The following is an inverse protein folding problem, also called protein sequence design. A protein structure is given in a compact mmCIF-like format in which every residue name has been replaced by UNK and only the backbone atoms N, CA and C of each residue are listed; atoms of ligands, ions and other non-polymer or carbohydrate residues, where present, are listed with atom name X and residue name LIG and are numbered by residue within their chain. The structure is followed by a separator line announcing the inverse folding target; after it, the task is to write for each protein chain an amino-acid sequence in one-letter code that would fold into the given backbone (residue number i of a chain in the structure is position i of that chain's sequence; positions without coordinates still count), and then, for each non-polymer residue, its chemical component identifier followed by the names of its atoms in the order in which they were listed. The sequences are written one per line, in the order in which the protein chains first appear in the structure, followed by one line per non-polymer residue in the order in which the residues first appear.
data_IF_832559930082
#
_entry.id   IF_832559930082
#
_cell.length_a   1.000
_cell.length_b   1.000
_cell.length_c   1.000
_cell.angle_alpha   90.00
_cell.angle_beta   90.00
_cell.angle_gamma   90.00
#
_symmetry.space_group_name_H-M   'P 1'
#
loop_
_entity.id
_entity.type
_entity.pdbx_description
1 polymer ?
#
# COMPACT_ATOMS: atom_id res chain seq x y z
N UNK A 1 53.73 -13.53 9.08
CA UNK A 1 52.76 -13.09 9.33
C UNK A 1 52.12 -12.68 11.21
N UNK A 2 52.22 -11.80 11.45
CA UNK A 2 51.40 -11.75 13.18
C UNK A 2 49.86 -12.72 13.12
N UNK A 3 49.77 -13.35 14.48
CA UNK A 3 48.71 -13.89 14.46
C UNK A 3 47.43 -12.74 14.21
N UNK A 4 47.93 -11.44 15.28
CA UNK A 4 47.04 -10.24 15.36
C UNK A 4 46.83 -9.89 13.95
N UNK A 5 47.56 -9.89 12.67
CA UNK A 5 47.11 -9.33 11.40
C UNK A 5 46.45 -10.94 10.95
N UNK A 6 45.78 -11.88 11.08
CA UNK A 6 45.40 -12.55 10.50
C UNK A 6 43.77 -12.69 11.46
N UNK A 7 44.00 -12.38 12.75
CA UNK A 7 42.33 -11.82 13.44
C UNK A 7 41.76 -10.70 12.71
N UNK A 8 42.69 -9.62 12.28
CA UNK A 8 42.20 -8.37 11.99
C UNK A 8 41.68 -8.74 10.40
N UNK A 9 42.42 -9.42 10.18
CA UNK A 9 41.74 -9.80 8.31
C UNK A 9 40.14 -10.63 8.33
N UNK A 10 40.40 -11.81 9.21
CA UNK A 10 39.50 -12.58 9.42
C UNK A 10 38.18 -11.34 9.90
N UNK A 11 38.37 -10.44 10.86
CA UNK A 11 37.35 -9.60 11.54
C UNK A 11 36.83 -9.02 10.16
N UNK A 12 37.80 -8.00 9.82
CA UNK A 12 37.51 -7.23 8.80
C UNK A 12 36.97 -7.94 7.24
N UNK A 13 37.31 -9.05 7.12
CA UNK A 13 36.14 -10.35 6.50
C UNK A 13 34.92 -10.25 6.81
N UNK A 14 34.93 -10.42 8.26
CA UNK A 14 33.37 -11.11 8.66
C UNK A 14 32.29 -9.87 8.72
N UNK A 15 33.05 -8.42 8.85
CA UNK A 15 32.26 -7.27 8.23
C UNK A 15 31.64 -6.83 7.18
N UNK A 16 32.51 -7.27 5.96
CA UNK A 16 32.00 -7.40 4.43
C UNK A 16 30.81 -8.60 4.26
N UNK A 17 31.27 -9.51 5.14
CA UNK A 17 30.37 -10.63 4.60
C UNK A 17 28.65 -10.41 5.50
N UNK A 18 28.92 -9.61 6.67
CA UNK A 18 27.09 -9.13 6.66
C UNK A 18 26.59 -8.30 5.79
N UNK A 19 25.90 -9.31 5.08
CA UNK A 19 25.50 -9.12 3.29
C UNK A 19 24.94 -7.91 3.09
N UNK A 20 25.63 -6.97 1.97
CA UNK A 20 24.36 -5.84 1.30
C UNK A 20 23.70 -6.03 0.95
N UNK A 21 22.68 -6.40 1.36
CA UNK A 21 21.13 -6.40 1.39
C UNK A 21 20.70 -4.81 1.93
N UNK A 22 20.10 -4.26 0.29
CA UNK A 22 19.11 -2.91 0.60
C UNK A 22 17.99 -3.45 1.10
N UNK A 23 17.67 -3.03 2.32
CA UNK A 23 16.38 -2.82 2.77
C UNK A 23 15.64 -2.36 1.84
N UNK A 24 14.13 -2.85 1.73
CA UNK A 24 13.17 -2.42 1.12
C UNK A 24 13.39 -0.86 1.43
N UNK A 25 13.42 0.08 0.39
CA UNK A 25 13.24 1.65 0.76
C UNK A 25 11.88 2.53 0.08
N UNK A 26 10.96 2.78 0.25
CA UNK A 26 9.62 3.93 -0.12
C UNK A 26 10.26 5.35 -0.05
N UNK A 27 10.99 5.90 -1.16
CA UNK A 27 11.40 7.26 -1.01
C UNK A 27 10.79 8.02 -0.76
N UNK A 28 9.69 8.17 -1.54
CA UNK A 28 8.35 9.12 -1.39
C UNK A 28 7.00 8.71 -0.65
N UNK A 29 7.35 7.93 0.64
CA UNK A 29 6.43 7.77 1.20
C UNK A 29 5.87 9.01 2.06
N UNK A 30 6.86 9.77 2.35
CA UNK A 30 6.72 11.06 2.82
C UNK A 30 5.36 11.93 2.50
N UNK A 31 5.04 11.85 1.38
CA UNK A 31 4.36 12.36 -0.46
C UNK A 31 3.24 12.13 0.44
N UNK A 32 2.71 10.98 1.20
CA UNK A 32 0.98 10.41 1.60
C UNK A 32 1.07 10.79 2.73
N UNK A 33 1.65 11.75 3.59
CA UNK A 33 1.31 12.19 4.64
C UNK A 33 -0.03 12.82 4.88
N UNK A 34 -0.89 12.63 5.88
CA UNK A 34 -2.51 12.63 6.04
C UNK A 34 -2.37 14.29 6.80
N UNK A 35 -3.36 14.84 6.43
CA UNK A 35 -3.84 16.38 6.69
C UNK A 35 -4.56 15.98 8.06
N UNK A 36 -4.84 17.01 8.74
CA UNK A 36 -5.56 16.69 9.67
C UNK A 36 -7.18 16.94 9.39
N UNK A 37 -7.54 15.45 9.39
CA UNK A 37 -9.14 15.69 8.52
C UNK A 37 -10.13 15.18 10.25
N UNK A 38 -11.22 16.47 10.09
CA UNK A 38 -12.34 16.35 11.43
C UNK A 38 -12.41 14.47 11.47
N UNK A 39 -13.08 14.15 12.58
CA UNK A 39 -13.55 12.80 12.54
C UNK A 39 -15.20 12.98 11.93
N UNK A 40 -15.63 11.87 11.61
CA UNK A 40 -17.33 12.03 11.10
C UNK A 40 -17.76 11.51 12.31
N UNK A 41 -19.50 11.72 12.70
CA UNK A 41 -20.22 11.16 13.55
C UNK A 41 -19.62 10.09 13.65
N UNK A 42 -19.34 9.80 15.60
CA UNK A 42 -19.42 8.75 15.72
C UNK A 42 -20.74 7.86 15.62
N UNK A 43 -21.91 8.25 15.07
CA UNK A 43 -22.95 7.51 15.03
C UNK A 43 -22.91 6.90 13.44
N UNK A 44 -22.18 7.26 12.68
CA UNK A 44 -21.65 6.88 11.24
C UNK A 44 -21.25 5.61 11.21
N UNK A 45 -21.85 4.71 10.34
CA UNK A 45 -21.08 3.07 10.25
C UNK A 45 -20.64 2.95 8.84
N UNK A 46 -19.90 2.78 8.33
CA UNK A 46 -19.14 2.84 6.97
C UNK A 46 -19.19 1.05 6.85
N UNK A 47 -19.37 0.43 6.07
CA UNK A 47 -18.92 -1.10 5.01
C UNK A 47 -18.10 -0.70 4.19
N UNK A 48 -17.16 -2.13 4.42
CA UNK A 48 -16.09 -2.02 3.36
C UNK A 48 -16.44 -2.68 2.19
N UNK A 49 -16.66 -2.48 0.96
CA UNK A 49 -16.47 -3.87 0.16
C UNK A 49 -15.69 -3.73 -1.09
N UNK A 50 -14.47 -4.97 -0.94
CA UNK A 50 -13.24 -4.52 -1.68
C UNK A 50 -13.01 -6.23 -2.29
N UNK A 51 -12.98 -6.54 -3.77
CA UNK A 51 -12.69 -7.76 -4.27
C UNK A 51 -11.32 -7.82 -3.97
N UNK A 52 -10.48 -7.09 -4.12
CA UNK A 52 -8.80 -7.34 -3.98
C UNK A 52 -7.84 -6.75 -3.66
N UNK A 53 -6.67 -6.10 -3.08
CA UNK A 53 -6.02 -5.83 -2.62
C UNK A 53 -5.84 -5.79 -1.15
N UNK A 54 -6.05 -7.03 -0.35
CA UNK A 54 -6.46 -7.40 0.83
C UNK A 54 -5.45 -6.29 1.76
N UNK A 55 -4.72 -6.52 2.00
CA UNK A 55 -3.19 -5.98 2.48
C UNK A 55 -3.43 -3.85 2.90
N UNK A 56 -3.45 -3.73 1.40
CA UNK A 56 -3.83 -2.07 1.38
C UNK A 56 -5.47 -2.11 2.25
N UNK A 57 -6.41 -2.39 2.03
CA UNK A 57 -7.71 -2.34 2.45
C UNK A 57 -7.64 -2.95 3.74
N UNK A 58 -6.63 -3.45 4.03
CA UNK A 58 -6.72 -3.77 5.74
C UNK A 58 -6.19 -2.95 6.28
N UNK A 59 -5.27 -1.84 5.77
CA UNK A 59 -4.86 -0.20 6.18
C UNK A 59 -5.54 0.36 6.59
N UNK A 60 -6.41 0.84 5.27
CA UNK A 60 -7.32 1.91 4.81
C UNK A 60 -8.49 1.59 5.85
N UNK A 61 -9.35 0.15 6.61
CA UNK A 61 -10.01 -0.37 7.47
C UNK A 61 -9.70 0.17 8.67
N UNK A 62 -8.49 -0.05 9.10
CA UNK A 62 -7.85 0.19 10.53
C UNK A 62 -7.56 1.29 11.23
N UNK A 63 -7.21 2.47 9.45
CA UNK A 63 -7.28 3.70 9.99
C UNK A 63 -8.70 4.61 9.31
N UNK A 64 -9.69 3.59 8.81
CA UNK A 64 -11.25 3.99 9.01
C UNK A 64 -11.47 4.63 10.30
N UNK A 65 -11.07 3.24 10.94
CA UNK A 65 -11.85 3.53 12.26
C UNK A 65 -11.36 4.28 13.53
N UNK A 66 -10.31 5.04 13.45
CA UNK A 66 -10.65 6.58 13.78
C UNK A 66 -11.15 7.60 13.39
N UNK A 67 -11.95 7.74 12.78
CA UNK A 67 -12.61 8.70 12.04
C UNK A 67 -14.06 8.44 12.08
N UNK A 68 -14.66 7.18 11.93
CA UNK A 68 -16.50 7.04 12.17
C UNK A 68 -16.35 5.97 12.93
N UNK A 69 -17.45 6.18 13.53
CA UNK A 69 -18.00 5.20 14.82
C UNK A 69 -18.09 3.64 14.53
N UNK A 70 -18.61 3.08 13.66
CA UNK A 70 -18.30 1.78 13.66
C UNK A 70 -17.58 1.00 11.90
N UNK A 71 -16.95 0.98 11.74
CA UNK A 71 -16.08 -0.23 10.36
C UNK A 71 -16.68 -1.32 10.03
N UNK A 72 -17.06 -1.68 9.33
CA UNK A 72 -17.34 -3.29 8.90
C UNK A 72 -16.43 -3.26 7.74
N UNK A 73 -15.69 -4.80 7.59
CA UNK A 73 -15.09 -5.23 6.88
C UNK A 73 -14.62 -6.99 7.28
N UNK A 74 -14.94 -7.75 6.21
CA UNK A 74 -15.69 -7.19 4.67
C UNK A 74 -17.12 -7.42 5.55
N UNK A 75 -17.60 -5.94 4.44
CA UNK A 75 -18.91 -5.59 4.53
C UNK A 75 -19.42 -7.08 3.61
N UNK A 76 -20.62 -7.88 4.12
CA UNK A 76 -21.66 -8.93 3.43
C UNK A 76 -23.27 -8.62 3.91
N UNK A 77 -23.64 -8.01 2.56
CA UNK A 77 -24.75 -7.78 2.72
C UNK A 77 -26.34 -9.51 2.97
N UNK A 78 -26.29 -9.05 4.28
CA UNK A 78 -26.88 -10.77 4.49
C UNK A 78 -28.10 -9.99 5.10
N UNK A 79 -28.34 -8.85 5.54
CA UNK A 79 -29.58 -8.44 6.15
C UNK A 79 -29.89 -7.97 8.04
N UNK A 80 -28.43 -8.82 8.37
CA UNK A 80 -28.14 -8.54 9.54
C UNK A 80 -27.38 -7.75 10.21
N UNK A 81 -26.26 -7.59 9.29
CA UNK A 81 -24.90 -6.18 9.83
C UNK A 81 -25.60 -5.01 8.79
N UNK A 82 -26.14 -3.78 9.44
CA UNK A 82 -26.67 -2.82 8.63
C UNK A 82 -25.25 -1.74 8.81
N UNK A 83 -24.86 -0.96 7.87
CA UNK A 83 -24.34 0.04 8.19
C UNK A 83 -25.30 1.44 7.30
N UNK A 84 -24.21 2.86 7.55
CA UNK A 84 -25.04 3.96 6.95
C UNK A 84 -24.89 4.47 5.33
N UNK A 85 -22.91 3.81 5.27
CA UNK A 85 -22.26 4.05 3.95
C UNK A 85 -21.77 3.04 3.55
N UNK A 86 -21.54 2.42 2.40
CA UNK A 86 -20.91 1.61 1.75
C UNK A 86 -19.77 2.21 1.14
N UNK A 87 -18.53 1.90 1.24
CA UNK A 87 -17.30 2.28 0.53
C UNK A 87 -16.89 0.74 -0.15
N UNK A 88 -17.16 0.96 -2.12
CA UNK A 88 -16.70 0.19 -2.44
C UNK A 88 -15.61 0.34 -3.24
N UNK A 89 -14.26 -0.37 -2.94
CA UNK A 89 -13.17 0.20 -3.38
C UNK A 89 -12.10 -1.08 -4.10
N UNK A 90 -12.07 -0.53 -5.14
CA UNK A 90 -11.22 -1.24 -6.46
C UNK A 90 -10.08 -1.06 -6.33
N UNK A 91 -8.93 -1.39 -6.44
CA UNK A 91 -7.62 -1.25 -6.10
C UNK A 91 -7.01 -2.04 -7.68
N UNK A 92 -6.35 -0.82 -8.75
CA UNK A 92 -5.60 -1.74 -10.39
C UNK A 92 -4.61 -1.16 -9.75
N UNK A 93 -3.69 -2.39 -10.04
CA UNK A 93 -2.05 -2.38 -9.67
C UNK A 93 -1.31 -2.20 -11.53
N UNK A 94 -0.13 -1.19 -11.15
CA UNK A 94 0.65 -1.83 -12.61
C UNK A 94 2.11 -1.09 -12.17
N UNK A 95 3.00 -2.20 -12.25
CA UNK A 95 4.05 -2.29 -11.79
C UNK A 95 5.06 -2.08 -12.49
N UNK A 96 6.10 -1.39 -12.48
CA UNK A 96 7.27 -1.00 -13.08
C UNK A 96 8.61 -1.16 -12.88
N UNK A 97 9.58 -1.59 -13.53
CA UNK A 97 11.46 -1.75 -13.23
C UNK A 97 11.88 0.46 -14.10
N UNK A 98 12.87 0.06 -13.19
CA UNK A 98 14.09 1.32 -14.00
C UNK A 98 14.72 0.41 -15.12
N UNK A 99 14.84 1.21 -16.01
CA UNK A 99 15.88 1.29 -16.83
C UNK A 99 17.66 1.05 -16.30
N UNK A 100 17.69 1.78 -15.26
CA UNK A 100 18.85 2.01 -14.51
C UNK A 100 19.40 0.66 -13.89
N UNK A 101 18.31 -0.22 -13.26
CA UNK A 101 18.81 -1.59 -12.98
C UNK A 101 19.81 -2.32 -14.05
N UNK A 102 19.19 -2.21 -15.31
CA UNK A 102 20.49 -2.53 -16.31
C UNK A 102 21.72 -2.36 -15.71
N UNK A 103 21.59 -0.76 -15.96
CA UNK A 103 23.40 -0.34 -14.96
C UNK A 103 23.66 -0.61 -13.88
N UNK A 104 22.75 -0.97 -13.22
CA UNK A 104 22.91 -1.72 -11.42
C UNK A 104 23.73 -3.37 -11.78
N UNK A 105 23.13 -3.97 -12.72
CA UNK A 105 23.30 -5.11 -13.23
C UNK A 105 24.72 -5.29 -13.87
N UNK A 106 24.97 -4.51 -14.94
CA UNK A 106 25.96 -4.58 -16.00
C UNK A 106 26.33 -2.84 -16.23
N UNK A 107 27.41 -2.21 -16.22
CA UNK A 107 28.75 -2.99 -15.60
C UNK A 107 28.51 -3.22 -14.35
N UNK A 108 27.23 -2.77 -13.16
CA UNK A 108 26.94 -2.42 -12.26
C UNK A 108 27.97 -3.33 -11.04
N UNK A 109 27.68 -4.71 -11.91
CA UNK A 109 28.23 -5.99 -10.76
C UNK A 109 30.01 -5.38 -10.40
N UNK A 110 30.62 -4.63 -11.40
CA UNK A 110 31.87 -4.83 -11.35
C UNK A 110 32.58 -3.82 -9.88
N UNK A 111 31.37 -3.06 -9.76
CA UNK A 111 31.75 -2.16 -8.58
C UNK A 111 30.77 -2.69 -7.51
N UNK A 112 30.14 -3.74 -7.46
CA UNK A 112 28.99 -4.07 -6.65
C UNK A 112 27.99 -3.06 -6.33
N UNK A 113 27.39 -2.49 -7.57
CA UNK A 113 26.33 -1.26 -7.91
C UNK A 113 25.01 -1.66 -6.68
N UNK A 114 24.38 -3.17 -6.85
CA UNK A 114 23.12 -3.76 -6.56
C UNK A 114 23.50 -3.30 -4.87
N UNK A 115 24.42 -3.68 -4.35
CA UNK A 115 24.98 -3.69 -3.27
C UNK A 115 25.06 -2.19 -2.51
N UNK A 116 25.03 -1.12 -2.94
CA UNK A 116 25.45 0.07 -2.55
C UNK A 116 23.83 1.17 -2.88
N UNK A 117 23.27 0.58 -4.43
CA UNK A 117 22.71 1.37 -4.86
C UNK A 117 21.48 -0.01 -5.37
N UNK A 118 20.81 -0.50 -4.81
CA UNK A 118 19.66 -1.71 -4.79
C UNK A 118 18.74 -1.28 -5.79
N UNK A 119 18.11 -2.18 -6.42
CA UNK A 119 17.18 -1.68 -7.79
C UNK A 119 16.33 -0.92 -7.74
N UNK A 120 15.51 -0.11 -8.28
CA UNK A 120 14.82 0.91 -8.32
C UNK A 120 13.20 1.08 -9.52
N UNK A 121 12.31 0.46 -8.76
CA UNK A 121 11.03 0.12 -9.04
C UNK A 121 10.33 1.11 -8.70
N UNK A 122 8.89 1.17 -9.27
CA UNK A 122 7.73 1.98 -9.95
C UNK A 122 6.40 1.61 -9.54
N UNK A 123 5.98 1.00 -7.94
CA UNK A 123 4.70 0.45 -8.11
C UNK A 123 3.70 1.69 -8.16
N UNK A 124 2.77 1.70 -8.94
CA UNK A 124 1.49 2.32 -8.95
C UNK A 124 0.16 1.07 -8.65
N UNK A 125 -0.36 2.39 -7.79
CA UNK A 125 -1.79 1.68 -7.38
C UNK A 125 -3.25 3.10 -7.77
N UNK A 126 -3.86 2.18 -8.58
CA UNK A 126 -5.02 3.20 -8.74
C UNK A 126 -6.26 2.80 -8.54
N UNK A 127 -6.56 3.33 -7.38
CA UNK A 127 -7.73 3.37 -6.47
C UNK A 127 -9.19 3.82 -6.45
N UNK A 128 -10.02 2.81 -7.23
CA UNK A 128 -11.47 3.65 -7.19
C UNK A 128 -12.12 3.72 -6.41
N UNK A 129 -12.85 4.41 -5.70
CA UNK A 129 -13.55 4.48 -4.36
C UNK A 129 -14.66 5.22 -5.25
N UNK A 130 -16.15 3.95 -5.05
CA UNK A 130 -17.53 4.69 -5.20
C UNK A 130 -17.97 4.52 -3.73
N UNK A 131 -18.75 5.74 -3.05
CA UNK A 131 -19.39 5.70 -1.57
C UNK A 131 -21.00 5.73 -2.29
N UNK A 132 -21.91 4.82 -1.46
CA UNK A 132 -22.57 4.43 -1.64
C UNK A 132 -23.64 5.26 -0.59
N UNK A 133 -25.01 5.63 -0.06
CA UNK A 133 -25.62 5.19 0.66
C UNK A 133 -26.31 3.66 1.07
N UNK A 134 -26.06 3.37 1.99
CA UNK A 134 -26.79 1.64 2.49
C UNK A 134 -27.97 1.63 2.43
N UNK A 135 -28.67 2.41 2.65
CA UNK A 135 -30.07 2.49 2.12
C UNK A 135 -30.71 1.75 1.22
N UNK A 136 -30.41 3.18 0.25
CA UNK A 136 -30.82 2.92 -1.19
C UNK A 136 -29.85 2.71 -2.15
N UNK A 137 -28.50 2.79 -1.99
CA UNK A 137 -27.46 2.14 -3.22
C UNK A 137 -27.38 3.82 -3.87
N UNK A 138 -27.83 4.81 -3.45
CA UNK A 138 -27.91 5.83 -4.37
C UNK A 138 -25.90 6.26 -3.88
N UNK A 139 -25.09 6.43 -5.32
CA UNK A 139 -23.76 7.14 -5.43
C UNK A 139 -23.74 8.25 -4.35
N UNK A 140 -23.07 8.79 -3.59
CA UNK A 140 -22.78 9.82 -2.71
C UNK A 140 -21.37 10.53 -3.30
N UNK A 141 -20.55 9.81 -3.51
CA UNK A 141 -19.63 9.98 -4.08
C UNK A 141 -18.58 9.22 -4.81
N UNK A 142 -17.75 9.26 -5.89
CA UNK A 142 -17.14 8.46 -6.90
C UNK A 142 -15.85 9.14 -7.30
N UNK A 143 -14.77 8.54 -6.93
CA UNK A 143 -13.40 9.35 -7.38
C UNK A 143 -12.36 7.88 -7.05
N UNK A 144 -10.87 8.62 -7.53
CA UNK A 144 -9.70 7.94 -8.00
C UNK A 144 -8.69 8.12 -7.19
N UNK A 145 -8.17 7.66 -6.43
CA UNK A 145 -7.26 8.22 -5.86
C UNK A 145 -5.99 7.21 -6.29
N UNK A 146 -4.88 8.21 -6.99
CA UNK A 146 -3.59 7.77 -7.80
C UNK A 146 -2.28 7.30 -6.95
N UNK A 147 -1.91 6.19 -6.05
CA UNK A 147 -0.89 6.13 -5.31
C UNK A 147 0.65 5.60 -6.02
N UNK A 148 1.39 6.69 -6.77
CA UNK A 148 2.82 6.40 -7.50
C UNK A 148 3.78 6.22 -5.94
N UNK A 149 4.71 5.13 -6.04
CA UNK A 149 5.65 4.56 -5.34
C UNK A 149 7.09 4.56 -5.91
N UNK A 150 7.95 5.35 -5.13
CA UNK A 150 9.58 5.29 -5.74
C UNK A 150 10.26 4.27 -4.86
N UNK A 151 10.69 2.81 -5.22
CA UNK A 151 11.41 1.78 -4.28
C UNK A 151 12.31 1.84 -4.66
N UNK A 152 13.18 1.26 -3.55
CA UNK A 152 14.64 1.03 -3.46
C UNK A 152 14.35 -0.43 -2.74
N UNK A 153 15.23 -1.28 -3.79
CA UNK A 153 15.36 -3.12 -2.81
C UNK A 153 16.80 -3.51 -3.73
N UNK A 154 17.30 -4.51 -2.39
CA UNK A 154 18.46 -5.37 -3.35
C UNK A 154 18.47 -6.59 -2.20
N UNK A 155 17.95 -7.77 -2.55
CA UNK A 155 18.06 -9.06 -1.63
C UNK A 155 19.77 -10.00 -2.44
N UNK A 156 20.47 -9.99 -2.03
CA UNK A 156 22.07 -10.95 -2.66
C UNK A 156 21.58 -11.93 -2.72
N UNK A 157 20.70 -12.83 -2.13
CA UNK A 157 19.91 -13.89 -2.42
C UNK A 157 18.83 -14.18 -3.52
N UNK A 158 18.30 -13.34 -4.11
CA UNK A 158 17.51 -12.82 -4.98
C UNK A 158 18.37 -12.46 -6.57
N UNK A 159 19.44 -12.17 -6.19
CA UNK A 159 20.19 -11.65 -7.58
C UNK A 159 20.19 -12.81 -8.24
N UNK A 160 20.37 -13.21 -9.31
CA UNK A 160 20.82 -14.11 -10.66
C UNK A 160 22.38 -14.44 -10.18
N UNK A 161 22.77 -13.40 -8.82
CA UNK A 161 24.84 -13.28 -8.80
C UNK A 161 25.04 -14.16 -7.52
N UNK A 162 24.62 -14.98 -6.97
CA UNK A 162 25.19 -16.18 -6.23
C UNK A 162 25.82 -17.29 -7.30
N UNK A 163 25.86 -16.63 -8.24
CA UNK A 163 26.35 -18.05 -9.42
C UNK A 163 27.46 -16.70 -10.53
N UNK A 164 26.65 -15.85 -10.80
CA UNK A 164 27.49 -14.85 -11.96
C UNK A 164 28.98 -14.09 -11.12
N UNK A 165 29.56 -13.96 -10.02
CA UNK A 165 30.27 -13.52 -9.55
C UNK A 165 31.61 -14.30 -10.41
N UNK A 166 31.56 -15.76 -10.95
CA UNK A 166 32.45 -16.80 -11.70
C UNK A 166 32.47 -16.50 -12.55
N UNK A 167 31.10 -15.95 -13.55
CA UNK A 167 30.80 -16.21 -14.73
C UNK A 167 30.67 -14.79 -15.67
N UNK A 168 31.62 -14.20 -15.76
CA UNK A 168 31.86 -12.44 -15.91
C UNK A 168 31.50 -12.55 -17.57
N UNK A 169 30.10 -11.39 -17.89
CA UNK A 169 29.75 -10.98 -19.20
C UNK A 169 28.53 -11.26 -19.79
N UNK A 170 28.50 -12.47 -20.44
CA UNK A 170 27.13 -12.36 -20.90
C UNK A 170 25.77 -12.53 -20.16
N UNK A 171 26.29 -13.30 -18.64
CA UNK A 171 25.38 -13.57 -17.99
C UNK A 171 24.59 -11.96 -17.41
N UNK A 172 25.68 -11.56 -16.85
CA UNK A 172 25.31 -10.34 -16.17
C UNK A 172 24.92 -9.01 -17.41
N UNK A 173 25.11 -9.22 -18.67
CA UNK A 173 24.13 -8.20 -19.59
C UNK A 173 22.97 -9.00 -19.43
N UNK A 174 22.44 -10.08 -19.67
CA UNK A 174 21.35 -10.90 -19.65
C UNK A 174 20.31 -10.57 -18.41
N UNK A 175 20.67 -10.68 -17.53
CA UNK A 175 20.26 -10.27 -16.17
C UNK A 175 19.52 -9.18 -16.22
N UNK A 176 20.81 -8.03 -16.65
CA UNK A 176 20.72 -7.01 -16.61
C UNK A 176 19.37 -6.10 -17.46
N UNK A 177 19.15 -6.42 -18.32
CA UNK A 177 17.89 -6.98 -19.77
C UNK A 177 16.73 -7.25 -18.86
N UNK A 178 16.39 -8.23 -17.88
CA UNK A 178 15.40 -8.65 -17.24
C UNK A 178 15.22 -8.07 -16.29
N UNK A 179 16.12 -7.54 -15.28
CA UNK A 179 16.04 -6.65 -14.13
C UNK A 179 15.51 -5.38 -14.69
N UNK A 180 15.32 -4.99 -15.98
CA UNK A 180 14.52 -3.55 -16.34
C UNK A 180 13.12 -3.69 -15.08
N UNK A 181 12.67 -5.03 -15.48
CA UNK A 181 11.24 -5.18 -15.35
C UNK A 181 11.15 -4.91 -13.63
N UNK A 182 9.56 -5.06 -12.96
CA UNK A 182 9.23 -5.26 -12.16
C UNK A 182 10.05 -6.58 -11.92
N UNK A 183 10.24 -6.65 -10.03
CA UNK A 183 10.11 -8.23 -9.49
C UNK A 183 9.17 -8.30 -8.26
N UNK A 184 8.32 -9.19 -8.46
CA UNK A 184 7.20 -9.40 -8.52
C UNK A 184 7.26 -9.95 -6.87
N UNK A 185 8.07 -10.15 -6.79
CA UNK A 185 8.52 -10.99 -4.92
C UNK A 185 8.80 -9.75 -4.11
N UNK A 186 9.08 -8.34 -4.54
CA UNK A 186 8.97 -7.42 -3.87
C UNK A 186 7.95 -6.68 -3.26
N UNK A 187 6.93 -7.10 -3.92
CA UNK A 187 5.17 -6.75 -3.99
C UNK A 187 5.05 -7.13 -2.20
N UNK A 188 5.26 -8.34 -1.84
CA UNK A 188 4.76 -8.79 -0.71
C UNK A 188 5.45 -8.07 0.47
N UNK A 189 6.68 -7.23 0.26
CA UNK A 189 7.54 -6.14 1.25
C UNK A 189 7.15 -5.45 1.17
N UNK A 190 6.85 -4.78 -0.21
CA UNK A 190 6.06 -3.60 0.01
C UNK A 190 4.71 -3.26 0.61
N UNK A 191 3.80 -4.35 -0.05
CA UNK A 191 2.46 -3.86 0.97
C UNK A 191 2.52 -4.10 2.36
N UNK A 192 3.34 -4.71 3.32
CA UNK A 192 3.94 -4.59 4.38
C UNK A 192 4.20 -3.55 5.25
N UNK A 193 5.26 -2.59 4.24
CA UNK A 193 5.92 -1.11 3.92
C UNK A 193 4.97 0.08 4.08
N UNK A 194 4.05 -0.13 3.50
CA UNK A 194 2.91 0.75 2.99
C UNK A 194 1.87 0.84 3.52
N UNK A 195 1.20 -0.28 4.07
CA UNK A 195 -0.02 -0.65 4.53
C UNK A 195 -0.81 0.28 5.53
N UNK A 196 -0.22 0.54 6.41
CA UNK A 196 -0.61 1.78 7.15
C UNK A 196 -0.52 3.16 6.92
N UNK A 197 0.90 3.48 6.15
CA UNK A 197 0.33 5.11 5.47
C UNK A 197 -0.13 5.11 4.73
N UNK A 198 -0.09 4.36 3.65
CA UNK A 198 -1.20 4.36 2.71
C UNK A 198 -2.04 3.93 3.18
N UNK A 199 -2.79 2.96 3.71
CA UNK A 199 -3.88 3.13 4.29
C UNK A 199 -4.96 3.90 5.11
N UNK A 200 -4.14 4.98 5.46
CA UNK A 200 -3.90 6.23 6.82
C UNK A 200 -4.62 7.55 5.71
N UNK A 201 -3.57 7.54 4.51
CA UNK A 201 -3.90 8.34 3.44
C UNK A 201 -5.24 8.20 3.02
N UNK A 202 -5.74 6.91 2.41
CA UNK A 202 -6.75 6.64 1.94
C UNK A 202 -7.71 6.93 2.46
N UNK A 203 -7.91 6.64 3.94
CA UNK A 203 -9.22 6.45 4.67
C UNK A 203 -9.15 7.97 5.03
N UNK A 204 -8.27 8.65 4.87
CA UNK A 204 -8.64 10.82 4.65
C UNK A 204 -9.13 10.70 3.63
N UNK A 205 -8.90 10.34 2.78
CA UNK A 205 -9.83 10.83 1.55
C UNK A 205 -10.85 10.06 1.40
N UNK A 206 -11.39 9.45 1.89
CA UNK A 206 -12.74 8.45 2.05
C UNK A 206 -13.47 9.18 2.92
N UNK A 207 -12.89 9.85 4.34
CA UNK A 207 -13.37 10.60 4.87
C UNK A 207 -13.77 12.64 4.28
N UNK A 208 -12.77 13.11 3.77
CA UNK A 208 -13.12 14.17 3.33
C UNK A 208 -14.07 14.06 2.16
N UNK A 209 -13.90 13.26 1.50
CA UNK A 209 -14.98 12.80 0.16
C UNK A 209 -16.38 13.08 0.61
N UNK A 210 -16.02 11.78 1.77
CA UNK A 210 -17.90 11.54 2.84
C UNK A 210 -17.88 13.20 3.50
N UNK A 211 -17.17 14.07 4.08
CA UNK A 211 -18.00 14.77 4.76
C UNK A 211 -17.95 16.17 4.16
N UNK A 212 -17.34 16.21 2.72
CA UNK A 212 -17.81 17.44 1.97
C UNK A 212 -18.90 17.09 0.93
N UNK A 213 -19.23 15.92 0.66
CA UNK A 213 -20.66 15.53 0.06
C UNK A 213 -21.65 16.06 0.98
N UNK A 214 -22.59 16.73 -0.07
CA UNK A 214 -23.97 17.56 0.58
C UNK A 214 -24.91 16.43 0.78
N UNK A 215 -24.91 15.17 0.24
CA UNK A 215 -25.58 14.18 1.11
C UNK A 215 -25.21 13.36 1.96
N UNK A 216 -23.74 13.83 2.88
CA UNK A 216 -23.41 13.59 4.74
C UNK A 216 -24.82 13.96 5.54
N UNK A 217 -24.82 15.38 4.98
CA UNK A 217 -26.16 15.71 6.35
C UNK A 217 -27.52 15.32 6.39
N UNK A 218 -28.12 15.00 5.37
CA UNK A 218 -28.72 13.36 5.00
C UNK A 218 -29.24 12.26 5.62
N UNK A 219 -28.20 12.09 5.32
CA UNK A 219 -27.61 10.69 6.08
C UNK A 219 -27.33 11.25 7.47
N UNK A 220 -26.90 11.73 8.52
CA UNK A 220 -26.68 12.02 9.53
C UNK A 220 -28.40 12.43 10.00
N UNK A 221 -29.34 13.38 9.35
CA UNK A 221 -30.66 13.49 10.07
C UNK A 221 -31.06 12.24 9.97
N UNK A 222 -30.91 11.30 8.74
CA UNK A 222 -31.96 10.17 8.61
C UNK A 222 -31.24 9.40 9.97
N UNK A 223 -29.95 8.73 10.54
CA UNK A 223 -29.62 8.32 11.55
C UNK A 223 -29.97 9.21 12.56
N UNK A 224 -30.23 10.31 12.78
CA UNK A 224 -30.55 11.11 14.21
C UNK A 224 -32.34 10.46 14.36
N UNK A 225 -33.03 10.16 13.23
CA UNK A 225 -34.13 10.44 13.16
C UNK A 225 -34.70 8.78 13.67
N UNK A 226 -33.44 7.88 13.68
CA UNK A 226 -34.10 6.70 13.55
C UNK A 226 -33.28 6.38 14.93
N UNK A 227 -32.27 6.66 15.89
CA UNK A 227 -32.20 6.69 16.99
C UNK A 227 -33.90 7.41 17.74
N UNK A 228 -34.20 8.62 17.57
CA UNK A 228 -35.22 8.97 17.98
C UNK A 228 -36.61 8.23 17.90
N UNK A 229 -36.92 7.60 16.66
CA UNK A 229 -37.79 6.13 17.25
C UNK A 229 -37.43 4.92 17.41
N UNK A 230 -36.49 5.04 18.62
CA UNK A 230 -35.63 3.41 18.86
C UNK A 230 -35.71 2.60 18.10
N UNK A 231 -35.07 3.20 17.07
CA UNK A 231 -34.14 1.68 16.27
C UNK A 231 -35.45 1.30 15.46
N UNK A 232 -37.21 1.98 15.63
CA UNK A 232 -37.95 1.26 14.58
C UNK A 232 -37.63 2.06 13.36
N UNK A 233 -37.40 0.72 12.26
CA UNK A 233 -37.45 1.88 10.65
C UNK A 233 -38.12 2.27 10.25
N UNK A 234 -38.38 2.63 10.04
CA UNK A 234 -39.57 3.88 8.36
C UNK A 234 -39.46 3.42 7.28
N UNK A 235 -39.96 1.93 7.51
CA UNK A 235 -40.33 0.89 5.80
C UNK A 235 -41.34 2.42 5.21
N UNK A 236 -40.60 3.20 4.47
CA UNK A 236 -41.44 3.87 2.81
C UNK A 236 -41.06 2.69 2.56
N UNK A 237 -42.41 1.88 2.18
CA UNK A 237 -42.74 1.80 1.19
C UNK A 237 -42.96 2.36 -0.46
N UNK A 238 -42.33 2.07 -1.01
CA UNK A 238 -41.84 2.32 -2.12
C UNK A 238 -43.31 2.36 -2.85
#
# INVERSE_FOLDING_TARGET
MSIRLLFLAIACSFLFIQGCSHHLEVKNLKDYKTTAVAPLSKDLSIGILAPQGQRLINGTTQALRSYAGKVVYPYINDGKTRVDVLARVSIREDHSGSLYNFLINFPGFLVWASAWNGYVYYPYYEVDVELLDAYDNTPIDVFTIPVKLSIRHAEMDRTWTQVTWLETGVIGLLGGLVFIRYDDDVTPLLERRIQAPIGNYLAQNIVRHLAESPRYQAILERISLQKANGGKHLSMTR
#
